data_IF_678983778239
#
_entry.id   IF_678983778239
#
_cell.length_a   1.000
_cell.length_b   1.000
_cell.length_c   1.000
_cell.angle_alpha   90.00
_cell.angle_beta   90.00
_cell.angle_gamma   90.00
#
_symmetry.space_group_name_H-M   'P 1'
#
loop_
_entity.id
_entity.type
_entity.pdbx_description
1 polymer ?
#
# COMPACT_ATOMS: atom_id res chain seq x y z
N UNK A 1 29.36 -2.43 -5.96
CA UNK A 1 28.83 -3.48 -5.91
C UNK A 1 27.36 -3.36 -6.10
N UNK A 2 26.59 -4.21 -6.70
CA UNK A 2 25.39 -4.47 -7.10
C UNK A 2 24.39 -4.73 -5.62
N UNK A 3 23.00 -4.66 -5.70
CA UNK A 3 22.35 -5.23 -4.85
C UNK A 3 20.99 -5.51 -5.45
N UNK A 4 20.06 -6.11 -5.03
CA UNK A 4 18.61 -6.40 -5.33
C UNK A 4 17.22 -5.18 -4.54
N UNK A 5 16.83 -4.90 -5.50
CA UNK A 5 15.62 -3.81 -4.78
C UNK A 5 14.35 -4.32 -4.84
N UNK A 6 14.05 -4.54 -3.62
CA UNK A 6 12.51 -4.93 -3.56
C UNK A 6 11.44 -4.06 -3.70
N UNK A 7 10.76 -4.17 -4.97
CA UNK A 7 9.90 -2.56 -4.91
C UNK A 7 8.53 -3.10 -5.09
N UNK A 8 7.79 -4.21 -4.97
CA UNK A 8 6.64 -4.84 -4.56
C UNK A 8 6.38 -6.19 -4.69
N UNK A 9 4.84 -6.42 -3.76
CA UNK A 9 4.72 -7.91 -3.75
C UNK A 9 3.73 -8.56 -3.92
N UNK A 10 2.92 -9.49 -4.27
CA UNK A 10 1.88 -10.00 -4.62
C UNK A 10 1.72 -11.32 -4.24
N UNK A 11 0.83 -11.48 -3.37
CA UNK A 11 0.40 -13.16 -3.01
C UNK A 11 -0.20 -14.01 -3.52
N UNK A 12 -0.73 -14.70 -4.44
CA UNK A 12 -1.63 -15.46 -5.20
C UNK A 12 -1.96 -16.52 -3.82
N UNK A 13 -3.17 -16.49 -3.50
CA UNK A 13 -3.59 -17.22 -2.72
C UNK A 13 -4.03 -18.68 -3.08
N UNK A 14 -3.77 -19.54 -2.87
CA UNK A 14 -3.83 -20.59 -3.59
C UNK A 14 -5.16 -21.69 -2.52
N UNK A 15 -6.46 -21.86 -2.34
CA UNK A 15 -7.51 -22.08 -1.67
C UNK A 15 -6.62 -23.74 -1.29
N UNK A 16 -6.65 -24.08 0.46
CA UNK A 16 -6.21 -25.16 0.77
C UNK A 16 -4.64 -25.43 0.73
N UNK A 17 -3.85 -24.94 -0.55
CA UNK A 17 -2.64 -25.64 -0.75
C UNK A 17 -1.57 -24.29 -0.33
N UNK A 18 -1.92 -23.04 0.06
CA UNK A 18 -1.09 -22.10 0.56
C UNK A 18 -1.17 -20.77 -0.53
N UNK A 19 -0.14 -20.42 0.03
CA UNK A 19 0.42 -18.68 -1.31
C UNK A 19 1.66 -18.87 -1.95
N UNK A 20 1.14 -18.54 -3.41
CA UNK A 20 2.31 -18.15 -4.23
C UNK A 20 3.24 -16.73 -4.11
N UNK A 21 4.31 -16.28 -2.98
CA UNK A 21 4.74 -15.30 -3.08
C UNK A 21 5.98 -14.50 -3.77
N UNK A 22 4.63 -13.52 -5.18
CA UNK A 22 5.25 -13.07 -6.24
C UNK A 22 6.01 -11.79 -5.78
N UNK A 23 7.18 -11.41 -6.22
CA UNK A 23 7.88 -10.54 -5.68
C UNK A 23 7.92 -9.70 -6.70
N UNK A 24 8.13 -8.32 -6.91
CA UNK A 24 8.59 -7.23 -8.11
C UNK A 24 10.21 -6.90 -7.86
N UNK A 25 11.66 -7.12 -8.64
CA UNK A 25 12.69 -6.94 -8.22
C UNK A 25 13.23 -6.48 -9.06
N UNK A 26 14.79 -6.32 -8.58
CA UNK A 26 15.51 -5.57 -9.95
C UNK A 26 16.59 -5.18 -9.16
N UNK A 27 18.01 -5.02 -10.41
CA UNK A 27 19.17 -4.84 -9.60
C UNK A 27 19.38 -3.41 -9.72
N UNK A 28 20.35 -3.32 -8.44
CA UNK A 28 20.81 -1.67 -8.53
C UNK A 28 21.52 -1.28 -9.70
N UNK A 29 22.16 -2.09 -10.91
CA UNK A 29 23.03 -2.02 -11.90
C UNK A 29 22.14 -2.05 -12.86
N UNK A 30 21.35 -2.92 -13.03
CA UNK A 30 20.39 -3.16 -14.47
C UNK A 30 19.38 -2.20 -14.90
N UNK A 31 18.91 -1.75 -16.22
CA UNK A 31 18.15 -0.79 -16.78
C UNK A 31 17.61 -1.50 -17.94
N UNK A 32 16.74 -0.84 -18.10
CA UNK A 32 15.91 -1.07 -19.24
C UNK A 32 15.89 0.03 -20.40
N UNK A 33 15.31 -0.02 -21.73
CA UNK A 33 15.08 1.32 -22.06
C UNK A 33 13.37 1.35 -22.85
N UNK A 34 12.52 2.56 -21.87
CA UNK A 34 11.26 2.97 -22.30
C UNK A 34 11.53 2.71 -23.98
N UNK A 35 10.12 2.92 -24.83
CA UNK A 35 9.97 2.76 -26.11
C UNK A 35 10.32 4.39 -26.81
N UNK A 36 10.81 5.59 -25.50
CA UNK A 36 10.90 6.37 -26.43
C UNK A 36 12.51 7.08 -26.01
N UNK A 37 13.30 5.93 -25.29
CA UNK A 37 14.70 5.83 -25.54
C UNK A 37 14.96 5.89 -24.00
N UNK A 38 14.29 6.53 -22.78
CA UNK A 38 14.52 6.67 -21.93
C UNK A 38 15.03 5.44 -20.85
N UNK A 39 16.14 5.59 -20.36
CA UNK A 39 16.51 4.71 -19.56
C UNK A 39 15.60 4.90 -18.33
N UNK A 40 15.84 3.35 -17.47
CA UNK A 40 14.61 2.99 -16.24
C UNK A 40 15.29 1.72 -16.03
N UNK A 41 15.04 1.93 -14.08
CA UNK A 41 15.79 0.78 -13.61
C UNK A 41 15.23 -0.33 -14.12
N UNK A 42 15.79 -1.54 -14.29
CA UNK A 42 15.27 -3.02 -15.00
C UNK A 42 13.50 -3.53 -13.72
N UNK A 43 12.80 -3.95 -13.73
CA UNK A 43 11.63 -4.65 -12.72
C UNK A 43 11.20 -6.17 -13.45
N UNK A 44 10.99 -6.49 -12.89
CA UNK A 44 10.75 -8.02 -13.43
C UNK A 44 9.93 -8.85 -12.52
N UNK A 45 8.37 -9.32 -12.14
CA UNK A 45 8.12 -9.89 -11.33
C UNK A 45 8.12 -11.62 -11.38
N UNK A 46 8.42 -11.98 -10.24
CA UNK A 46 8.17 -13.81 -10.04
C UNK A 46 8.39 -14.53 -9.18
N UNK A 47 7.90 -15.22 -8.87
CA UNK A 47 7.78 -15.93 -7.47
C UNK A 47 9.33 -16.19 -6.20
N UNK A 48 9.38 -15.73 -5.51
CA UNK A 48 10.48 -15.63 -3.84
C UNK A 48 10.11 -17.24 -3.56
N UNK A 49 11.43 -17.57 -4.30
CA UNK A 49 11.46 -19.42 -4.35
C UNK A 49 12.67 -19.50 -4.39
N UNK A 50 13.61 -18.89 -3.12
CA UNK A 50 15.41 -18.46 -3.10
C UNK A 50 15.59 -20.28 -2.55
N UNK A 51 15.16 -20.36 -1.40
CA UNK A 51 15.41 -21.74 -0.93
C UNK A 51 15.06 -23.26 -2.11
N UNK A 52 14.10 -22.95 -2.67
CA UNK A 52 13.94 -24.19 -3.41
C UNK A 52 13.36 -23.57 -4.88
N UNK A 53 14.22 -23.85 -6.37
CA UNK A 53 13.70 -22.84 -7.20
C UNK A 53 12.59 -23.46 -7.84
N UNK A 54 12.46 -25.17 -7.15
CA UNK A 54 11.47 -25.89 -8.55
C UNK A 54 9.94 -25.40 -7.34
N UNK A 55 9.98 -25.22 -6.18
CA UNK A 55 8.99 -24.87 -5.47
C UNK A 55 8.35 -23.42 -5.84
N UNK A 56 6.91 -23.64 -5.86
CA UNK A 56 5.97 -22.34 -6.20
C UNK A 56 5.04 -22.17 -5.16
N UNK A 57 4.17 -22.74 -4.32
CA UNK A 57 3.34 -22.81 -3.69
C UNK A 57 3.88 -23.08 -2.24
N UNK A 58 4.02 -22.34 -0.84
CA UNK A 58 4.70 -22.28 0.32
C UNK A 58 3.55 -21.89 1.52
N UNK A 59 3.83 -22.80 2.39
CA UNK A 59 2.49 -22.34 3.49
C UNK A 59 3.14 -20.50 4.37
N UNK A 60 2.51 -20.23 4.93
CA UNK A 60 2.66 -19.23 5.74
C UNK A 60 4.12 -19.13 6.24
N UNK A 61 4.27 -20.23 7.40
CA UNK A 61 5.47 -20.36 7.86
C UNK A 61 6.52 -20.48 7.09
N UNK A 62 6.88 -20.87 6.19
CA UNK A 62 7.63 -20.96 5.03
C UNK A 62 7.90 -19.92 4.27
N UNK A 63 6.78 -18.82 4.14
CA UNK A 63 6.95 -17.38 3.31
C UNK A 63 7.81 -16.48 4.87
N UNK A 64 7.30 -17.21 5.98
CA UNK A 64 7.51 -16.10 7.18
C UNK A 64 9.35 -16.38 7.19
N UNK A 65 9.41 -17.75 7.14
CA UNK A 65 10.98 -18.09 7.45
C UNK A 65 11.91 -17.39 5.99
N UNK A 66 10.92 -17.33 4.97
CA UNK A 66 11.80 -16.90 3.75
C UNK A 66 12.25 -15.08 4.22
N UNK A 67 10.80 -14.75 4.61
CA UNK A 67 11.18 -13.11 4.93
C UNK A 67 12.10 -12.72 6.24
N UNK A 68 12.36 -14.10 6.71
CA UNK A 68 13.24 -13.83 8.19
C UNK A 68 15.03 -13.89 7.61
N UNK A 69 15.09 -14.38 6.33
CA UNK A 69 16.31 -15.53 5.98
C UNK A 69 16.81 -13.67 5.18
N UNK A 70 15.90 -13.10 4.40
CA UNK A 70 15.97 -11.79 3.62
C UNK A 70 16.15 -10.91 4.24
N UNK A 71 15.76 -10.63 5.78
CA UNK A 71 16.00 -9.61 6.64
C UNK A 71 17.38 -9.76 7.02
N UNK A 72 17.98 -10.82 7.30
CA UNK A 72 19.06 -11.00 7.02
C UNK A 72 20.34 -10.56 6.05
N UNK A 73 19.84 -10.57 5.21
CA UNK A 73 20.43 -9.98 3.63
C UNK A 73 20.33 -8.35 3.65
N UNK A 74 19.17 -8.33 4.11
CA UNK A 74 18.99 -6.83 4.06
C UNK A 74 20.28 -5.87 4.95
N UNK A 75 20.59 -6.76 6.28
CA UNK A 75 21.17 -6.33 7.25
C UNK A 75 22.60 -6.48 6.72
N UNK A 76 23.29 -7.00 5.82
CA UNK A 76 24.07 -7.13 5.27
C UNK A 76 24.36 -6.11 3.33
N UNK A 77 22.97 -5.22 3.37
CA UNK A 77 23.01 -4.39 2.30
C UNK A 77 23.08 -5.44 0.91
N UNK A 78 22.76 -6.34 0.93
CA UNK A 78 21.82 -7.09 -0.41
C UNK A 78 20.73 -7.27 -1.16
N UNK A 79 20.15 -6.86 0.14
CA UNK A 79 18.58 -6.24 -0.28
C UNK A 79 18.38 -5.08 0.45
N UNK A 80 17.41 -4.33 -0.31
CA UNK A 80 17.32 -3.01 -0.37
C UNK A 80 15.92 -2.40 -0.93
N UNK A 81 14.96 -1.62 -0.16
CA UNK A 81 13.91 -1.12 -0.26
C UNK A 81 13.53 -0.71 -1.35
N UNK A 82 14.73 0.80 -2.22
CA UNK A 82 14.48 1.36 -3.13
C UNK A 82 16.45 1.79 -2.99
N UNK A 83 16.71 2.13 -4.51
CA UNK A 83 18.05 2.34 -4.44
C UNK A 83 18.89 3.50 -3.65
N UNK A 84 18.34 3.66 -2.78
CA UNK A 84 18.87 4.91 -1.47
C UNK A 84 18.50 4.24 -0.43
N UNK A 85 17.44 3.37 0.10
CA UNK A 85 17.16 3.23 1.15
C UNK A 85 17.18 1.78 1.69
N UNK A 86 17.32 1.58 2.50
CA UNK A 86 18.13 -0.07 3.27
C UNK A 86 16.09 -0.47 4.00
N UNK A 87 15.77 -1.09 3.78
CA UNK A 87 14.88 -1.54 4.95
C UNK A 87 15.53 -1.41 6.31
N UNK A 88 14.12 -1.03 7.08
CA UNK A 88 14.42 -1.29 8.72
C UNK A 88 14.48 -2.50 9.56
N UNK A 89 14.85 -2.80 10.68
CA UNK A 89 14.48 -4.18 11.12
C UNK A 89 13.55 -4.19 11.64
N UNK A 90 12.55 -5.64 10.99
CA UNK A 90 11.78 -6.14 10.81
C UNK A 90 11.01 -5.86 10.23
N UNK A 91 11.57 -5.00 8.80
CA UNK A 91 10.10 -4.06 8.59
C UNK A 91 9.73 -5.67 7.09
N UNK A 92 10.87 -5.94 6.54
CA UNK A 92 10.65 -6.85 5.50
C UNK A 92 9.68 -8.06 5.83
N UNK A 93 10.15 -8.50 7.19
CA UNK A 93 9.08 -9.76 8.04
C UNK A 93 7.29 -8.92 8.10
N UNK A 94 7.29 -7.86 8.66
CA UNK A 94 6.14 -6.76 8.59
C UNK A 94 5.58 -6.93 7.10
N UNK A 95 6.22 -6.59 6.57
CA UNK A 95 5.85 -6.65 4.68
C UNK A 95 5.20 -7.51 4.35
N UNK A 96 5.93 -8.45 4.55
CA UNK A 96 5.60 -10.12 4.34
C UNK A 96 4.04 -10.61 5.11
N UNK A 97 4.15 -10.82 5.81
CA UNK A 97 3.13 -10.86 6.85
C UNK A 97 1.60 -9.89 6.44
N UNK A 98 1.72 -8.92 6.04
CA UNK A 98 0.81 -7.85 5.40
C UNK A 98 0.39 -8.56 4.03
N UNK A 99 1.71 -8.94 3.16
CA UNK A 99 1.50 -9.33 2.04
C UNK A 99 0.27 -10.35 2.07
N UNK A 100 0.59 -11.93 2.95
CA UNK A 100 -0.51 -12.37 3.13
C UNK A 100 -2.01 -12.50 3.14
N UNK A 101 -1.87 -11.44 4.69
CA UNK A 101 -3.05 -10.72 4.96
C UNK A 101 -3.97 -10.42 4.20
N UNK A 102 -3.48 -9.44 2.49
CA UNK A 102 -3.75 -8.89 1.82
C UNK A 102 -3.92 -9.83 0.34
N UNK A 103 -3.52 -11.23 0.19
CA UNK A 103 -3.05 -12.29 -0.67
C UNK A 103 -4.73 -12.08 -1.36
N UNK A 104 -4.80 -12.91 -2.59
CA UNK A 104 -5.87 -12.73 -3.28
C UNK A 104 -5.78 -13.64 -4.78
N UNK A 105 -6.70 -14.61 -5.00
CA UNK A 105 -6.85 -15.36 -6.19
C UNK A 105 -6.52 -14.90 -7.18
N UNK A 106 -5.55 -15.44 -8.13
CA UNK A 106 -5.24 -14.84 -9.77
C UNK A 106 -6.39 -14.31 -10.20
N UNK A 107 -7.95 -14.92 -10.04
CA UNK A 107 -9.23 -14.10 -11.00
C UNK A 107 -9.41 -13.08 -10.53
N UNK A 108 -9.34 -12.82 -9.32
CA UNK A 108 -9.14 -11.91 -8.74
C UNK A 108 -7.95 -10.45 -9.16
N UNK A 109 -7.09 -10.77 -9.01
CA UNK A 109 -5.50 -9.72 -9.72
C UNK A 109 -5.87 -9.88 -11.55
N UNK A 110 -6.44 -10.84 -12.24
CA UNK A 110 -7.00 -10.74 -13.80
C UNK A 110 -7.68 -9.55 -14.04
N UNK A 111 -8.78 -9.62 -12.65
CA UNK A 111 -10.20 -9.05 -12.85
C UNK A 111 -9.82 -7.28 -12.54
N UNK A 112 -8.30 -7.17 -11.77
CA UNK A 112 -7.95 -6.00 -11.69
C UNK A 112 -6.84 -5.04 -13.12
N UNK A 113 -6.84 -5.94 -14.55
CA UNK A 113 -6.19 -5.79 -15.63
C UNK A 113 -4.98 -6.76 -15.59
N UNK A 114 -4.57 -7.26 -14.53
CA UNK A 114 -3.32 -8.19 -14.69
C UNK A 114 -3.19 -9.05 -15.67
N UNK A 115 -2.23 -9.61 -15.45
CA UNK A 115 -2.04 -11.00 -16.26
C UNK A 115 -0.96 -11.83 -16.09
N UNK A 116 -0.73 -12.85 -15.78
CA UNK A 116 -0.31 -13.88 -15.18
C UNK A 116 0.53 -14.76 -16.40
N UNK A 117 1.98 -14.65 -16.26
CA UNK A 117 2.82 -16.06 -17.49
C UNK A 117 3.39 -16.99 -16.28
N UNK A 118 2.78 -18.48 -17.11
CA UNK A 118 3.53 -19.66 -16.66
C UNK A 118 4.42 -19.69 -17.59
N UNK A 119 5.92 -19.95 -17.84
CA UNK A 119 6.58 -20.41 -18.53
C UNK A 119 7.26 -21.61 -18.43
N UNK A 120 6.94 -22.12 -19.37
CA UNK A 120 7.31 -23.56 -18.74
C UNK A 120 8.82 -24.04 -19.95
N UNK A 121 10.15 -24.47 -19.38
CA UNK A 121 11.15 -24.90 -20.67
C UNK A 121 10.76 -26.36 -20.93
N UNK A 122 11.31 -26.97 -21.96
CA UNK A 122 11.42 -28.57 -22.40
C UNK A 122 12.41 -28.49 -22.84
N UNK A 123 13.73 -28.56 -22.85
CA UNK A 123 14.81 -28.50 -23.84
C UNK A 123 14.64 -27.13 -24.18
N UNK A 124 15.44 -26.70 -25.17
CA UNK A 124 15.15 -25.47 -25.94
C UNK A 124 13.57 -25.01 -26.10
N UNK A 125 12.72 -25.44 -26.59
CA UNK A 125 11.32 -25.07 -26.39
C UNK A 125 10.95 -24.34 -24.94
N UNK A 126 9.88 -23.45 -25.59
CA UNK A 126 9.34 -22.17 -25.01
C UNK A 126 7.88 -22.21 -24.91
N UNK A 127 7.09 -23.16 -23.43
CA UNK A 127 5.50 -22.64 -24.07
C UNK A 127 4.88 -21.88 -22.96
N UNK A 128 4.59 -20.94 -23.26
CA UNK A 128 3.59 -19.56 -22.51
C UNK A 128 2.42 -20.30 -21.99
N UNK A 129 1.91 -20.36 -20.61
CA UNK A 129 0.21 -20.65 -21.01
C UNK A 129 -0.14 -18.95 -20.17
N UNK A 130 -0.89 -19.20 -19.87
CA UNK A 130 -1.71 -18.18 -19.29
C UNK A 130 -2.85 -18.12 -19.02
N UNK A 131 -3.04 -19.19 -17.05
CA UNK A 131 -3.39 -19.45 -16.83
C UNK A 131 -4.98 -18.50 -15.88
N UNK A 132 -6.34 -18.69 -16.25
CA UNK A 132 -7.74 -17.38 -16.25
C UNK A 132 -7.70 -17.38 -14.38
N UNK A 133 -7.67 -18.91 -13.88
CA UNK A 133 -7.83 -19.33 -12.81
C UNK A 133 -6.85 -19.56 -11.90
N UNK A 134 -7.35 -19.45 -10.40
CA UNK A 134 -6.07 -20.11 -9.48
C UNK A 134 -6.13 -21.56 -9.34
N UNK A 135 -7.45 -22.20 -10.13
CA UNK A 135 -7.59 -24.01 -10.07
C UNK A 135 -6.82 -24.58 -11.50
N UNK A 136 -7.17 -23.44 -12.56
CA UNK A 136 -6.22 -23.78 -13.83
C UNK A 136 -4.41 -23.53 -13.31
N UNK A 137 -4.32 -22.63 -12.72
CA UNK A 137 -2.63 -22.40 -12.51
C UNK A 137 -2.20 -23.56 -11.52
N UNK A 138 -3.23 -24.01 -10.70
CA UNK A 138 -3.26 -25.17 -9.61
C UNK A 138 -2.51 -26.21 -10.38
N UNK A 139 -3.32 -26.40 -11.51
CA UNK A 139 -3.44 -27.80 -11.91
C UNK A 139 -2.41 -28.01 -12.68
N UNK A 140 -1.81 -26.85 -13.29
CA UNK A 140 -0.18 -27.28 -14.49
C UNK A 140 0.80 -26.80 -13.61
N UNK A 141 0.84 -26.27 -12.45
CA UNK A 141 2.13 -26.23 -11.13
C UNK A 141 1.94 -28.12 -10.93
N UNK A 142 0.82 -28.59 -10.51
CA UNK A 142 0.92 -29.71 -10.25
C UNK A 142 1.19 -31.08 -11.11
N UNK A 143 0.95 -30.73 -12.73
CA UNK A 143 1.19 -31.09 -14.09
C UNK A 143 2.94 -31.09 -13.79
N UNK A 144 3.59 -29.78 -13.76
CA UNK A 144 4.80 -30.15 -13.91
C UNK A 144 5.52 -30.37 -12.81
N UNK A 145 5.08 -30.13 -11.57
CA UNK A 145 5.66 -31.07 -10.34
C UNK A 145 6.06 -32.43 -10.52
N UNK A 146 5.01 -33.38 -11.12
CA UNK A 146 5.03 -34.49 -11.30
C UNK A 146 5.89 -35.05 -13.04
N UNK A 147 6.17 -33.77 -13.49
CA UNK A 147 6.83 -34.22 -15.18
C UNK A 147 8.33 -33.68 -14.46
N UNK A 148 8.58 -33.25 -13.20
CA UNK A 148 9.76 -32.67 -13.04
C UNK A 148 10.24 -31.29 -13.41
N UNK A 149 9.33 -30.93 -14.31
CA UNK A 149 9.48 -29.68 -15.13
C UNK A 149 9.80 -28.55 -14.07
N UNK A 150 10.24 -27.27 -14.40
CA UNK A 150 10.22 -26.32 -13.00
C UNK A 150 9.23 -25.31 -14.16
N UNK A 151 8.04 -24.81 -13.65
CA UNK A 151 7.32 -23.46 -13.99
C UNK A 151 7.75 -22.28 -13.67
N UNK A 152 7.93 -21.36 -14.32
CA UNK A 152 8.00 -19.90 -13.44
C UNK A 152 6.95 -19.21 -13.83
N UNK A 153 6.71 -18.40 -12.52
CA UNK A 153 5.44 -17.54 -13.21
C UNK A 153 6.07 -15.70 -13.09
N UNK A 154 5.51 -15.01 -13.61
CA UNK A 154 5.74 -13.46 -13.66
C UNK A 154 4.13 -12.52 -14.12
N UNK A 155 3.90 -11.74 -13.79
CA UNK A 155 3.15 -10.88 -13.98
C UNK A 155 3.84 -10.19 -15.28
N UNK A 156 3.19 -9.52 -16.21
CA UNK A 156 3.51 -8.40 -17.63
C UNK A 156 3.59 -7.45 -17.22
N UNK A 157 2.77 -7.09 -16.57
CA UNK A 157 2.56 -5.85 -15.60
C UNK A 157 3.84 -5.12 -15.44
N UNK A 158 4.42 -4.28 -15.44
CA UNK A 158 5.63 -3.17 -14.53
C UNK A 158 5.02 -2.69 -13.93
N UNK A 159 3.57 -2.23 -14.14
CA UNK A 159 3.33 -1.53 -12.44
C UNK A 159 1.81 -2.12 -12.53
N UNK A 160 1.69 -2.90 -11.69
CA UNK A 160 0.88 -3.83 -10.86
C UNK A 160 -0.31 -2.88 -10.22
N UNK A 161 -1.79 -3.03 -11.41
CA UNK A 161 -2.85 -3.21 -11.08
C UNK A 161 -3.56 -2.96 -9.80
N UNK A 162 -3.58 -2.26 -8.70
CA UNK A 162 -4.59 -2.92 -7.61
C UNK A 162 -5.75 -1.91 -7.91
N UNK A 163 -7.15 -2.13 -7.46
CA UNK A 163 -8.36 -1.05 -7.19
C UNK A 163 -8.36 0.20 -6.29
N UNK A 164 -8.35 1.41 -6.58
CA UNK A 164 -8.24 2.20 -5.68
C UNK A 164 -9.73 1.98 -5.07
N UNK A 165 -9.09 2.14 -3.75
CA UNK A 165 -10.36 1.65 -2.44
C UNK A 165 -10.10 3.31 -2.13
N UNK A 166 -11.42 3.88 -2.39
CA UNK A 166 -11.95 5.48 -2.34
C UNK A 166 -12.34 5.14 -0.70
N UNK A 167 -11.60 5.22 0.15
CA UNK A 167 -11.52 5.68 1.51
C UNK A 167 -12.87 6.95 1.35
N UNK A 168 -14.02 6.70 1.51
CA UNK A 168 -15.18 7.48 2.15
C UNK A 168 -14.65 8.38 2.76
N UNK A 169 -14.07 9.63 3.20
CA UNK A 169 -13.93 9.83 4.38
C UNK A 169 -15.25 10.21 4.97
N UNK A 170 -15.54 10.03 6.01
CA UNK A 170 -17.04 10.59 6.56
C UNK A 170 -16.38 12.44 6.70
N UNK A 171 -17.37 13.21 6.12
CA UNK A 171 -17.27 14.61 6.02
C UNK A 171 -17.53 14.65 7.68
N UNK A 172 -16.86 15.14 8.12
CA UNK A 172 -16.79 15.77 9.50
C UNK A 172 -17.98 16.80 9.57
N UNK A 173 -18.95 17.06 9.94
CA UNK A 173 -19.70 18.09 9.76
C UNK A 173 -20.06 18.81 10.83
N UNK A 174 -20.30 20.19 11.06
CA UNK A 174 -20.61 21.24 12.03
C UNK A 174 -21.25 20.76 13.11
N UNK A 175 -22.25 19.93 13.30
CA UNK A 175 -23.20 19.23 14.57
C UNK A 175 -21.82 18.32 15.36
N UNK A 176 -20.87 17.77 14.79
CA UNK A 176 -20.33 16.74 15.15
C UNK A 176 -18.84 17.14 15.68
N UNK A 177 -18.25 17.95 14.85
CA UNK A 177 -17.20 18.81 15.23
C UNK A 177 -17.10 20.05 14.95
N UNK A 178 -18.01 20.72 16.38
CA UNK A 178 -18.27 22.59 16.38
C UNK A 178 -17.64 23.45 16.21
N UNK A 179 -15.91 22.60 16.71
CA UNK A 179 -15.06 23.87 17.10
C UNK A 179 -13.76 23.96 15.89
N UNK A 180 -13.89 25.31 14.92
CA UNK A 180 -12.84 25.94 14.90
C UNK A 180 -12.05 26.49 14.38
N UNK A 181 -10.91 26.80 14.11
CA UNK A 181 -10.21 27.53 13.98
C UNK A 181 -10.17 28.97 13.68
N UNK A 182 -10.69 30.00 13.75
CA UNK A 182 -10.96 31.47 13.16
C UNK A 182 -9.50 32.28 13.24
N UNK A 183 -9.21 32.48 11.96
CA UNK A 183 -8.02 33.29 11.42
C UNK A 183 -8.37 34.88 11.31
N UNK A 184 -7.26 36.00 10.83
CA UNK A 184 -7.25 37.12 10.24
C UNK A 184 -8.80 37.81 9.09
N UNK A 185 -8.47 36.23 8.35
CA UNK A 185 -9.04 36.14 7.19
C UNK A 185 -10.10 35.14 6.28
N UNK A 186 -10.54 34.50 7.71
CA UNK A 186 -11.31 33.66 7.80
C UNK A 186 -11.35 32.24 8.83
N UNK A 187 -11.01 31.01 8.29
CA UNK A 187 -10.91 29.97 8.65
C UNK A 187 -10.13 29.36 8.84
N UNK A 188 -9.24 28.41 9.19
CA UNK A 188 -7.89 27.48 9.12
C UNK A 188 -8.66 26.19 8.41
N UNK A 189 -8.61 26.24 6.76
CA UNK A 189 -8.41 24.96 5.93
C UNK A 189 -7.65 23.99 6.27
N UNK A 190 -6.46 23.70 5.82
CA UNK A 190 -5.34 22.57 5.81
C UNK A 190 -4.01 23.86 6.30
N UNK A 191 -3.23 23.15 6.67
CA UNK A 191 -1.47 23.45 6.59
C UNK A 191 -0.54 22.74 5.67
N UNK A 192 0.19 23.67 4.79
CA UNK A 192 0.78 23.44 3.51
C UNK A 192 2.40 23.53 4.46
N UNK A 193 3.05 22.75 3.82
CA UNK A 193 4.73 23.28 4.07
C UNK A 193 5.05 24.47 4.17
N UNK A 194 4.62 25.79 3.86
CA UNK A 194 5.23 26.76 3.53
C UNK A 194 3.89 27.99 4.59
N UNK A 195 2.76 27.66 3.94
CA UNK A 195 2.11 28.48 4.55
C UNK A 195 0.64 27.74 5.17
N UNK A 196 -0.69 28.35 6.10
CA UNK A 196 -1.79 28.43 6.10
C UNK A 196 -2.63 28.78 5.66
N UNK A 197 -3.70 27.23 4.85
CA UNK A 197 -4.93 28.19 4.20
C UNK A 197 -5.88 28.12 4.82
N UNK A 198 -6.57 29.22 4.69
CA UNK A 198 -8.17 29.98 5.52
C UNK A 198 -9.00 29.50 4.42
N UNK A 199 -10.32 29.73 4.35
CA UNK A 199 -11.47 29.43 3.90
C UNK A 199 -12.30 30.37 4.60
N UNK A 200 -13.54 30.85 3.52
CA UNK A 200 -14.61 31.78 4.41
C UNK A 200 -15.24 31.58 5.07
N UNK A 201 -15.67 30.14 5.06
CA UNK A 201 -17.19 29.56 5.65
C UNK A 201 -16.42 28.19 6.53
N UNK A 202 -16.96 28.67 7.50
CA UNK A 202 -16.71 27.63 8.85
C UNK A 202 -17.11 25.85 8.27
N UNK A 203 -17.85 25.60 7.77
CA UNK A 203 -18.48 24.01 6.87
C UNK A 203 -17.09 23.43 6.47
N UNK A 204 -16.43 24.39 5.70
CA UNK A 204 -15.28 23.71 5.15
C UNK A 204 -14.07 23.87 5.81
N UNK A 205 -13.80 24.57 6.66
CA UNK A 205 -12.67 24.42 7.81
C UNK A 205 -12.33 23.58 8.07
N UNK A 206 -11.03 23.24 9.09
CA UNK A 206 -10.58 22.23 9.99
C UNK A 206 -11.47 22.16 11.17
N UNK A 207 -12.22 20.81 11.56
CA UNK A 207 -13.05 20.56 12.55
C UNK A 207 -12.30 19.83 14.13
N UNK A 208 -12.64 20.19 14.74
CA UNK A 208 -12.22 19.85 16.15
C UNK A 208 -13.54 18.92 17.08
N UNK A 209 -13.36 18.25 17.69
CA UNK A 209 -14.70 17.77 18.75
C UNK A 209 -14.80 18.59 19.51
N UNK A 210 -14.03 18.67 20.70
CA UNK A 210 -13.68 19.88 21.27
C UNK A 210 -12.83 20.88 21.05
N UNK A 211 -12.71 21.60 22.09
CA UNK A 211 -12.06 22.99 22.18
C UNK A 211 -10.62 22.53 22.16
N UNK A 212 -10.12 21.43 23.60
CA UNK A 212 -8.92 21.49 24.06
C UNK A 212 -8.22 20.60 22.70
N UNK A 213 -8.74 20.20 22.19
CA UNK A 213 -8.49 19.28 21.12
C UNK A 213 -8.15 20.48 20.07
N UNK A 214 -8.24 21.17 19.61
CA UNK A 214 -8.27 22.51 19.02
C UNK A 214 -7.31 23.17 19.31
N UNK A 215 -7.55 23.49 20.64
CA UNK A 215 -6.09 24.22 21.28
C UNK A 215 -4.70 23.69 21.14
N UNK A 216 -4.62 21.95 21.30
CA UNK A 216 -3.56 21.45 21.49
C UNK A 216 -3.19 21.25 19.86
N UNK A 217 -3.84 21.20 18.75
CA UNK A 217 -3.15 21.66 17.27
C UNK A 217 -2.74 22.91 17.07
N UNK A 218 -3.23 24.25 17.96
CA UNK A 218 -2.77 25.67 17.76
C UNK A 218 -1.28 25.62 18.33
N UNK A 219 -0.97 24.88 19.04
CA UNK A 219 0.04 24.84 20.07
C UNK A 219 1.16 23.93 19.22
N UNK A 220 0.69 22.50 18.41
CA UNK A 220 1.86 21.29 18.00
C UNK A 220 2.11 22.12 16.70
N UNK A 221 1.52 23.13 16.08
CA UNK A 221 1.52 23.58 15.18
C UNK A 221 2.29 24.94 14.79
N UNK A 222 2.45 25.19 16.30
CA UNK A 222 2.93 26.47 16.69
C UNK A 222 1.77 27.72 15.76
N UNK A 223 0.68 27.76 15.91
CA UNK A 223 0.10 28.67 15.00
C UNK A 223 -0.06 30.17 15.76
N UNK A 224 -0.44 31.00 14.44
CA UNK A 224 -0.07 32.49 15.18
C UNK A 224 -1.03 32.96 16.17
N UNK A 225 -0.74 33.82 17.25
CA UNK A 225 -1.18 33.80 18.20
C UNK A 225 -2.43 34.75 18.29
N UNK A 226 -2.81 35.44 16.99
CA UNK A 226 -4.40 36.22 16.32
C UNK A 226 -5.02 35.03 16.07
N UNK A 227 -5.12 34.12 16.18
CA UNK A 227 -5.90 32.56 15.53
C UNK A 227 -6.50 32.59 17.09
N UNK A 228 -8.09 32.20 17.02
CA UNK A 228 -9.02 31.49 18.02
C UNK A 228 -9.46 30.31 17.85
N UNK A 229 -9.55 29.66 18.45
CA UNK A 229 -10.60 28.80 18.62
C UNK A 229 -11.85 28.94 18.64
N UNK A 230 -13.17 28.98 17.80
CA UNK A 230 -14.46 29.20 18.12
C UNK A 230 -15.57 27.87 17.96
N UNK A 231 -16.92 28.59 18.51
CA UNK A 231 -17.77 27.48 18.35
C UNK A 231 -18.26 27.82 17.02
N UNK A 232 -18.66 27.27 16.26
CA UNK A 232 -19.26 27.27 14.32
C UNK A 232 -20.22 26.21 14.35
N UNK A 233 -20.57 25.24 15.20
CA UNK A 233 -21.84 24.60 15.65
C UNK A 233 -23.06 25.32 15.50
N UNK A 234 -24.51 24.96 15.33
CA UNK A 234 -25.76 25.14 15.68
C UNK A 234 -25.60 25.37 17.49
N UNK A 235 -26.43 26.33 17.59
CA UNK A 235 -26.25 26.95 18.98
C UNK A 235 -27.54 25.61 19.53
N UNK A 236 -27.43 25.36 20.84
CA UNK A 236 -28.26 24.50 21.23
C UNK A 236 -29.52 25.17 21.58
N UNK A 237 -30.78 24.66 21.54
CA UNK A 237 -31.69 25.50 21.40
C UNK A 237 -32.54 26.00 22.93
N UNK A 238 -31.79 25.70 23.45
CA UNK A 238 -31.98 26.31 25.36
C UNK A 238 -31.75 27.52 26.03
N UNK A 239 -31.73 29.01 24.96
CA UNK A 239 -31.68 29.91 25.60
C UNK A 239 -32.38 31.14 24.88
N UNK A 240 -33.91 29.88 25.12
CA UNK A 240 -34.97 31.27 24.48
C UNK A 240 -36.29 31.32 25.24
N UNK A 241 -35.78 30.80 26.56
CA UNK A 241 -36.51 30.86 27.81
C UNK A 241 -36.67 31.18 29.16
N UNK A 242 -35.57 32.26 29.40
CA UNK A 242 -35.03 32.86 30.56
C UNK A 242 -35.54 34.62 30.66
N UNK A 243 -36.57 35.01 29.47
CA UNK A 243 -36.83 36.09 29.30
C UNK A 243 -38.57 36.23 29.90
N UNK A 244 -39.23 35.11 29.69
CA UNK A 244 -40.38 35.47 30.08
C UNK A 244 -40.83 34.79 31.69
N UNK A 245 -40.06 35.33 32.38
CA UNK A 245 -40.12 34.97 33.90
C UNK A 245 -40.11 36.04 34.96
N UNK A 246 -39.78 37.08 34.59
CA UNK A 246 -40.15 38.68 35.29
C UNK A 246 -41.28 39.42 34.91
N UNK A 247 -42.32 39.03 35.03
CA UNK A 247 -44.15 40.38 35.55
C UNK A 247 -44.61 39.48 36.30
#
# INVERSE_FOLDING_TARGET
MSYDIFYDRRFIKVPEHGYIPMVQMGSSNAFEYTYNGREIPEKMWFVLNTINPQKVIFSEEEIMKIAKDMELEAEHGTVMKTRYTSFKPGEITKWFKSGIKNARTLEEYISWGNNLEALIYTGQEKKVLHPATTEELLSEIILQQISGTKINLHFTERNFKVPKTHRKRKDKTLDEYPFVIKTKTGYLHHLGQWKFYTIFTPKYAKKFKTEKEALKYMEKYNLPPEYKVVYAGKKPKQEQLTIFQEF
#
